data_IF_389018890551
#
_entry.id   IF_389018890551
#
_cell.length_a   1.000
_cell.length_b   1.000
_cell.length_c   1.000
_cell.angle_alpha   90.00
_cell.angle_beta   90.00
_cell.angle_gamma   90.00
#
_symmetry.space_group_name_H-M   'P 1'
#
loop_
_entity.id
_entity.type
_entity.pdbx_description
1 polymer ?
#
# COMPACT_ATOMS: atom_id res chain seq x y z
N UNK A 1 1.58 -8.85 -2.49
CA UNK A 1 0.35 -8.23 -1.39
C UNK A 1 1.16 -6.72 -1.40
N UNK A 2 0.64 -5.75 -2.08
CA UNK A 2 1.20 -4.23 -2.16
C UNK A 2 2.04 -3.63 -0.85
N UNK A 3 1.56 -3.87 0.04
CA UNK A 3 1.76 -4.01 1.63
C UNK A 3 3.28 -3.97 2.08
N UNK A 4 4.44 -5.18 1.10
CA UNK A 4 4.99 -5.83 1.56
C UNK A 4 6.02 -5.84 0.13
N UNK A 5 5.63 -5.66 -0.97
CA UNK A 5 6.28 -5.09 -2.10
C UNK A 5 6.79 -3.34 -1.74
N UNK A 6 5.79 -2.22 -1.21
CA UNK A 6 6.23 -1.19 -0.84
C UNK A 6 7.20 -1.19 0.67
N UNK A 7 7.13 -2.15 1.64
CA UNK A 7 7.81 -2.03 2.87
C UNK A 7 9.54 -2.85 2.08
N UNK A 8 10.00 -3.56 1.48
CA UNK A 8 10.52 -4.25 0.62
C UNK A 8 11.69 -2.76 0.18
N UNK A 9 10.82 -1.97 -0.57
CA UNK A 9 11.76 -0.79 -1.70
C UNK A 9 11.70 0.32 -0.75
N UNK A 10 11.12 0.53 0.62
CA UNK A 10 11.93 1.39 1.91
C UNK A 10 12.68 0.86 2.48
N UNK A 11 12.96 -0.53 2.47
CA UNK A 11 13.91 -1.23 3.30
C UNK A 11 13.58 -1.44 4.93
N UNK A 12 11.99 -1.82 4.76
CA UNK A 12 11.36 -1.93 6.26
C UNK A 12 11.26 -3.35 6.47
N UNK A 13 11.72 -4.10 7.66
CA UNK A 13 12.14 -5.06 7.87
C UNK A 13 10.99 -5.88 8.36
N UNK A 14 9.70 -5.94 7.55
CA UNK A 14 8.61 -6.54 7.27
C UNK A 14 8.83 -8.20 6.36
N UNK A 15 8.43 -9.66 7.01
CA UNK A 15 8.37 -10.59 6.34
C UNK A 15 7.00 -11.46 6.21
N UNK A 16 6.02 -11.37 5.41
CA UNK A 16 5.12 -12.17 4.94
C UNK A 16 5.57 -13.32 5.75
N UNK A 17 4.67 -13.86 6.34
CA UNK A 17 4.94 -15.17 7.94
C UNK A 17 3.38 -15.03 7.96
N UNK A 18 3.28 -16.17 8.96
CA UNK A 18 1.97 -17.03 9.34
C UNK A 18 1.29 -15.90 10.15
N UNK A 19 2.02 -15.07 11.03
CA UNK A 19 1.38 -13.94 11.64
C UNK A 19 1.64 -12.29 11.07
N UNK A 20 0.75 -11.58 10.14
CA UNK A 20 1.13 -10.45 9.89
C UNK A 20 1.33 -9.37 11.25
N UNK A 21 2.11 -9.33 11.88
CA UNK A 21 2.62 -8.63 12.57
C UNK A 21 3.55 -7.42 12.45
N UNK A 22 2.80 -6.20 12.54
CA UNK A 22 3.60 -5.00 12.47
C UNK A 22 4.26 -4.06 13.58
N UNK A 23 3.85 -4.83 14.84
CA UNK A 23 4.38 -4.19 16.21
C UNK A 23 5.43 -3.32 16.97
N UNK A 24 6.26 -3.90 16.00
CA UNK A 24 7.47 -4.09 16.01
C UNK A 24 8.39 -2.79 15.39
N UNK A 25 7.25 -2.25 14.24
CA UNK A 25 7.94 -1.53 13.37
C UNK A 25 7.25 -0.28 14.03
N UNK A 26 8.25 1.10 13.93
CA UNK A 26 7.69 2.45 14.57
C UNK A 26 6.20 2.82 13.32
N UNK A 27 5.86 3.52 14.22
CA UNK A 27 4.34 4.26 13.51
C UNK A 27 4.49 5.18 12.62
N UNK A 28 5.28 5.55 12.25
CA UNK A 28 6.02 6.34 10.99
C UNK A 28 6.25 5.59 9.83
N UNK A 29 7.07 4.41 10.27
CA UNK A 29 7.77 3.82 8.98
C UNK A 29 5.85 2.86 8.32
N UNK A 30 5.13 2.13 9.45
CA UNK A 30 3.53 2.22 9.05
C UNK A 30 2.66 2.61 8.59
N UNK A 31 3.03 4.02 8.72
CA UNK A 31 2.57 5.30 8.26
C UNK A 31 2.88 5.52 6.64
N UNK A 32 4.16 5.50 6.50
CA UNK A 32 4.96 5.12 5.09
C UNK A 32 4.18 4.76 4.59
N UNK A 33 4.42 2.85 5.13
CA UNK A 33 3.59 2.13 3.61
C UNK A 33 2.46 2.35 3.85
N UNK A 34 1.42 2.68 4.22
CA UNK A 34 -0.13 3.37 3.97
C UNK A 34 -0.11 3.98 3.39
N UNK A 35 0.64 4.79 3.20
CA UNK A 35 0.30 6.03 2.98
C UNK A 35 0.80 6.21 1.16
N UNK A 36 1.84 5.17 1.29
CA UNK A 36 2.31 5.02 -0.55
C UNK A 36 1.22 4.15 -0.81
N UNK A 37 0.73 3.02 -0.42
CA UNK A 37 -0.21 2.45 -0.43
C UNK A 37 -1.60 2.82 -1.35
N UNK A 38 -1.90 4.10 -0.33
CA UNK A 38 -3.29 4.80 -1.10
C UNK A 38 -2.74 6.05 -2.29
N UNK A 39 -1.43 6.13 -2.52
CA UNK A 39 -1.43 6.81 -3.10
C UNK A 39 -1.05 6.10 -4.82
N UNK A 40 -0.82 4.95 -4.70
CA UNK A 40 -0.53 3.82 -5.59
C UNK A 40 -2.01 3.44 -6.34
N UNK A 41 -2.93 3.50 -5.24
CA UNK A 41 -4.37 2.83 -5.76
C UNK A 41 -5.23 4.06 -5.63
N UNK A 42 -4.68 5.54 -5.41
CA UNK A 42 -5.28 6.56 -6.61
C UNK A 42 -4.93 6.93 -7.76
N UNK A 43 -3.53 7.02 -7.98
CA UNK A 43 -3.24 7.05 -9.42
C UNK A 43 -3.58 5.36 -9.81
N UNK A 44 -3.44 4.67 -9.84
CA UNK A 44 -4.59 3.53 -10.41
C UNK A 44 -6.01 3.87 -10.60
N UNK A 45 -6.28 4.12 -9.67
CA UNK A 45 -8.35 4.67 -10.05
C UNK A 45 -8.07 6.18 -11.17
N UNK A 46 -7.55 6.88 -10.93
CA UNK A 46 -6.55 8.26 -11.86
C UNK A 46 -6.93 7.17 -13.54
N UNK A 47 -5.99 6.66 -13.43
CA UNK A 47 -5.16 5.79 -14.61
C UNK A 47 -6.88 4.83 -15.24
N UNK A 48 -7.78 4.34 -14.92
CA UNK A 48 -8.73 3.79 -14.81
C UNK A 48 -10.07 4.84 -15.15
N UNK A 49 -9.83 6.10 -14.68
CA UNK A 49 -10.87 6.83 -15.12
C UNK A 49 -10.32 7.56 -16.54
N UNK A 50 -9.44 7.76 -16.52
CA UNK A 50 -8.88 8.08 -17.99
C UNK A 50 -8.94 7.12 -18.94
N UNK A 51 -9.56 6.05 -18.56
CA UNK A 51 -9.64 4.88 -19.44
C UNK A 51 -11.03 4.95 -19.84
N UNK A 52 -11.84 5.76 -19.34
CA UNK A 52 -13.26 6.04 -19.54
C UNK A 52 -14.26 4.69 -18.53
N UNK A 53 -13.07 3.84 -17.83
CA UNK A 53 -13.82 3.02 -16.57
C UNK A 53 -15.28 3.91 -15.50
N UNK A 54 -16.44 3.52 -15.73
CA UNK A 54 -16.97 3.94 -14.83
C UNK A 54 -16.76 3.51 -13.43
N UNK A 55 -16.48 4.32 -12.49
CA UNK A 55 -16.11 3.42 -10.79
C UNK A 55 -17.78 3.12 -10.51
N UNK A 56 -18.21 2.54 -10.05
CA UNK A 56 -19.03 1.96 -9.42
C UNK A 56 -19.00 2.70 -8.43
N UNK A 57 -20.08 3.60 -8.01
CA UNK A 57 -19.63 4.29 -6.66
C UNK A 57 -20.27 3.10 -5.04
N UNK A 58 -19.77 3.17 -4.62
CA UNK A 58 -19.74 2.49 -2.90
C UNK A 58 -20.76 2.45 -2.33
#
# INVERSE_FOLDING_TARGET
NIKYEIATELSIPVHQGSEDYWGNITSKDCGKVGGIMVKRMIALAEKELLGGKQLDKI
#
